data_IF_343645163425
#
_entry.id   IF_343645163425
#
_cell.length_a   1.000
_cell.length_b   1.000
_cell.length_c   1.000
_cell.angle_alpha   90.00
_cell.angle_beta   90.00
_cell.angle_gamma   90.00
#
_symmetry.space_group_name_H-M   'P 1'
#
loop_
_entity.id
_entity.type
_entity.pdbx_description
1 polymer ?
#
# COMPACT_ATOMS: atom_id res chain seq x y z
N UNK A 1 -2.17 17.30 2.31
CA UNK A 1 -1.82 16.53 2.80
C UNK A 1 -0.41 16.16 2.33
N UNK A 2 0.16 16.74 3.26
CA UNK A 2 2.13 16.47 3.11
C UNK A 2 1.91 14.93 3.20
N UNK A 3 2.66 14.41 2.21
CA UNK A 3 3.08 12.85 1.97
C UNK A 3 4.75 12.95 2.87
N UNK A 4 4.00 12.53 4.66
CA UNK A 4 5.65 12.59 5.19
C UNK A 4 6.46 11.61 5.59
N UNK A 5 5.58 10.44 5.63
CA UNK A 5 5.83 8.93 5.79
C UNK A 5 6.74 8.33 4.49
N UNK A 6 7.54 7.12 4.60
CA UNK A 6 8.14 6.75 3.37
C UNK A 6 8.07 5.16 3.91
N UNK A 7 7.34 4.63 3.20
CA UNK A 7 6.83 3.28 2.82
C UNK A 7 7.82 2.35 2.56
N UNK A 8 8.90 1.39 2.94
CA UNK A 8 9.71 0.83 2.04
C UNK A 8 9.28 -0.88 2.29
N UNK A 9 8.41 -1.00 1.17
CA UNK A 9 8.13 -2.86 0.85
C UNK A 9 8.98 -3.87 0.21
N UNK A 10 9.70 -5.09 0.98
CA UNK A 10 10.15 -6.15 0.22
C UNK A 10 9.27 -6.46 -0.70
N UNK A 11 9.00 -6.50 -2.13
CA UNK A 11 8.47 -7.69 -2.67
C UNK A 11 9.07 -8.83 -3.61
N UNK A 12 8.70 -9.86 -3.95
CA UNK A 12 9.25 -11.10 -5.02
C UNK A 12 8.75 -10.04 -6.41
N UNK A 13 10.04 -10.66 -7.15
CA UNK A 13 10.10 -10.12 -8.45
C UNK A 13 8.31 -10.25 -9.57
N UNK A 14 7.61 -11.32 -9.00
CA UNK A 14 6.41 -11.66 -9.54
C UNK A 14 5.26 -10.13 -8.93
N UNK A 15 5.40 -10.41 -7.39
CA UNK A 15 4.49 -9.10 -7.07
C UNK A 15 5.06 -7.94 -7.65
N UNK A 16 5.60 -7.40 -7.48
CA UNK A 16 6.60 -6.17 -8.48
C UNK A 16 5.97 -5.74 -9.21
N UNK A 17 5.87 -7.16 -10.43
CA UNK A 17 5.88 -7.17 -11.90
C UNK A 17 4.10 -6.73 -11.60
N UNK A 18 3.31 -7.52 -11.15
CA UNK A 18 1.78 -7.49 -10.96
C UNK A 18 1.37 -6.00 -10.57
N UNK A 19 2.38 -5.44 -9.71
CA UNK A 19 2.13 -4.03 -9.16
C UNK A 19 2.32 -3.45 -10.35
N UNK A 20 3.10 -3.60 -10.49
CA UNK A 20 3.53 -2.26 -12.00
C UNK A 20 2.47 -2.47 -13.19
N UNK A 21 2.34 -3.81 -13.38
CA UNK A 21 1.26 -4.06 -14.65
C UNK A 21 0.18 -3.05 -14.17
N UNK A 22 -0.72 -3.11 -13.19
CA UNK A 22 -1.97 -2.47 -12.66
C UNK A 22 -1.53 -0.96 -12.54
N UNK A 23 -0.73 -0.72 -12.09
CA UNK A 23 -0.47 0.78 -12.03
C UNK A 23 -0.26 1.54 -13.45
N UNK A 24 -0.03 0.41 -14.17
CA UNK A 24 -0.03 1.05 -16.11
C UNK A 24 -1.44 0.84 -16.78
N UNK A 25 -2.38 -0.28 -16.26
CA UNK A 25 -3.54 -0.64 -16.50
C UNK A 25 -4.17 0.86 -16.27
N UNK A 26 -4.24 1.45 -15.06
CA UNK A 26 -4.96 2.38 -14.32
C UNK A 26 -4.31 4.01 -14.33
N UNK A 27 -3.95 4.37 -15.49
CA UNK A 27 -2.84 4.98 -15.30
C UNK A 27 -2.52 5.92 -14.12
N UNK A 28 -1.74 5.16 -13.16
CA UNK A 28 -1.64 5.69 -11.78
C UNK A 28 -0.21 4.93 -11.51
N UNK A 29 0.48 5.70 -10.51
CA UNK A 29 1.94 5.62 -9.86
C UNK A 29 1.49 3.84 -8.90
N UNK A 30 2.66 3.21 -8.89
CA UNK A 30 2.53 2.30 -8.12
C UNK A 30 2.28 2.79 -6.75
N UNK A 31 2.73 3.46 -6.38
CA UNK A 31 2.65 4.29 -4.81
C UNK A 31 1.65 4.53 -4.54
N UNK A 32 0.30 5.22 -5.34
CA UNK A 32 -1.15 5.25 -5.57
C UNK A 32 -1.72 4.09 -5.42
N UNK A 33 -1.21 3.14 -6.00
CA UNK A 33 -2.19 1.60 -5.86
C UNK A 33 -1.92 1.39 -4.25
N UNK A 34 -0.70 1.35 -3.78
CA UNK A 34 -0.50 1.02 -2.26
C UNK A 34 -1.09 2.11 -0.90
N UNK A 35 -1.13 3.27 -1.99
CA UNK A 35 -1.83 4.09 -0.83
C UNK A 35 -3.75 3.99 -0.68
N UNK A 36 -3.99 4.10 -1.97
CA UNK A 36 -5.79 3.54 -1.95
C UNK A 36 -5.86 2.12 -1.57
N UNK A 37 -4.94 0.90 -1.56
CA UNK A 37 -4.99 0.09 -0.76
C UNK A 37 -5.01 -0.02 1.08
N UNK A 38 -4.06 1.28 1.23
CA UNK A 38 -4.34 1.59 2.59
C UNK A 38 -5.00 2.36 3.13
N UNK A 39 -6.06 3.07 2.28
CA UNK A 39 -7.26 3.61 2.42
C UNK A 39 -8.45 2.46 2.80
N UNK A 40 -8.75 1.26 2.40
CA UNK A 40 -9.43 0.32 2.60
C UNK A 40 -9.01 -0.22 3.75
N UNK A 41 -7.97 -0.13 4.63
CA UNK A 41 -7.36 -0.78 5.72
C UNK A 41 -8.44 -0.47 7.31
N UNK A 42 -9.02 -0.96 7.65
CA UNK A 42 -9.00 -0.53 9.36
C UNK A 42 -8.41 0.63 9.86
N UNK A 43 -9.34 1.37 10.11
CA UNK A 43 -8.89 2.43 11.09
C UNK A 43 -8.16 1.53 12.42
N UNK A 44 -7.19 2.02 13.11
CA UNK A 44 -6.88 1.21 14.10
C UNK A 44 -7.65 2.06 15.47
N UNK A 45 -8.67 1.15 15.80
CA UNK A 45 -9.40 1.56 16.94
C UNK A 45 -8.65 1.57 18.44
N UNK A 46 -8.75 2.91 19.34
CA UNK A 46 -7.97 3.00 20.18
C UNK A 46 -7.55 1.46 21.36
N UNK A 47 -8.21 0.59 20.85
CA UNK A 47 -8.28 -0.56 21.71
C UNK A 47 -7.16 -1.54 21.41
N UNK A 48 -6.33 -1.66 22.07
CA UNK A 48 -4.92 -2.44 21.70
C UNK A 48 -5.12 -3.95 21.55
N UNK A 49 -4.76 -3.97 20.15
CA UNK A 49 -4.25 -4.98 19.41
C UNK A 49 -3.22 -5.89 20.47
N UNK A 50 -3.70 -7.06 21.38
CA UNK A 50 -2.24 -7.89 22.12
C UNK A 50 -2.08 -8.69 20.50
N UNK A 51 -0.86 -8.77 20.24
CA UNK A 51 -0.36 -9.62 19.43
C UNK A 51 -0.53 -10.95 20.19
N UNK A 52 -0.97 -11.68 19.91
CA UNK A 52 -0.45 -13.37 20.67
C UNK A 52 0.80 -14.01 19.70
#
# INVERSE_FOLDING_TARGET
>A
MVRIDNLMVRLTNDKKSRLEYYARVMPVSMSEVIQDYCKNLPKPSKIGIRYR
#
